data_IF_961810403133
#
_entry.id   IF_961810403133
#
_cell.length_a   1.000
_cell.length_b   1.000
_cell.length_c   1.000
_cell.angle_alpha   90.00
_cell.angle_beta   90.00
_cell.angle_gamma   90.00
#
_symmetry.space_group_name_H-M   'P 1'
#
loop_
_entity.id
_entity.type
_entity.pdbx_description
1 polymer ?
#
# COMPACT_ATOMS: atom_id res chain seq x y z
N UNK A 1 18.00 -18.95 17.65
CA UNK A 1 17.08 -19.10 16.45
C UNK A 1 17.94 -19.28 15.35
N UNK A 2 17.81 -20.71 14.08
CA UNK A 2 18.21 -20.63 12.94
C UNK A 2 17.72 -19.89 11.94
N UNK A 3 19.30 -19.21 10.96
CA UNK A 3 18.66 -18.37 10.47
C UNK A 3 17.62 -18.82 9.29
N UNK A 4 17.44 -19.90 8.73
CA UNK A 4 16.66 -20.04 7.96
C UNK A 4 15.21 -20.21 8.46
N UNK A 5 15.14 -20.89 9.73
CA UNK A 5 13.91 -21.15 10.27
C UNK A 5 13.43 -19.48 10.50
N UNK A 6 14.49 -18.16 10.65
CA UNK A 6 13.72 -16.55 11.26
C UNK A 6 13.30 -16.65 9.03
N UNK A 7 14.15 -16.64 8.33
CA UNK A 7 13.75 -16.34 6.94
C UNK A 7 12.50 -17.19 6.69
N UNK A 8 12.13 -18.00 6.82
CA UNK A 8 10.95 -18.89 6.67
C UNK A 8 9.62 -18.07 7.61
N UNK A 9 10.22 -18.47 8.73
CA UNK A 9 8.90 -17.39 9.80
C UNK A 9 8.69 -15.98 9.53
N UNK A 10 9.45 -14.95 9.35
CA UNK A 10 9.14 -14.13 9.30
C UNK A 10 9.42 -13.07 7.98
N UNK A 11 9.53 -13.73 6.81
CA UNK A 11 9.52 -12.88 5.50
C UNK A 11 8.86 -13.52 4.87
N UNK A 12 7.45 -13.52 4.61
CA UNK A 12 6.25 -13.88 3.82
C UNK A 12 6.60 -14.01 2.45
N UNK A 13 7.40 -12.86 1.75
CA UNK A 13 7.88 -12.77 0.35
C UNK A 13 8.59 -13.78 -0.19
N UNK A 14 8.38 -14.08 -0.86
CA UNK A 14 9.25 -15.19 -1.67
C UNK A 14 10.38 -14.59 -2.59
N UNK A 15 9.66 -13.66 -2.78
CA UNK A 15 11.19 -12.86 -4.39
C UNK A 15 11.98 -12.13 -2.84
N UNK A 16 11.43 -11.47 -1.93
CA UNK A 16 12.70 -11.34 -0.77
C UNK A 16 14.10 -12.22 -0.38
N UNK A 17 13.28 -13.47 0.08
CA UNK A 17 13.41 -14.19 0.17
C UNK A 17 15.10 -15.07 -0.82
N UNK A 18 14.30 -14.50 -1.51
CA UNK A 18 15.07 -15.42 -3.09
C UNK A 18 16.30 -13.97 -2.77
N UNK A 19 16.00 -12.90 -3.10
CA UNK A 19 17.06 -11.51 -3.13
C UNK A 19 17.95 -11.61 -2.09
N UNK A 20 17.80 -12.10 -0.99
CA UNK A 20 18.35 -12.39 0.45
C UNK A 20 19.52 -13.25 -0.01
N UNK A 21 19.10 -14.71 -0.01
CA UNK A 21 19.91 -15.64 -0.42
C UNK A 21 21.03 -15.18 -1.61
N UNK A 22 20.08 -14.95 -2.61
CA UNK A 22 21.11 -14.34 -4.21
C UNK A 22 22.76 -13.13 -3.62
N UNK A 23 21.52 -12.80 -2.82
CA UNK A 23 22.65 -11.35 -2.14
C UNK A 23 23.54 -11.73 -0.85
N UNK A 24 23.55 -12.58 -0.26
CA UNK A 24 24.06 -13.19 0.63
C UNK A 24 23.50 -12.39 1.83
N UNK A 25 22.54 -11.50 2.25
CA UNK A 25 22.65 -10.91 3.09
C UNK A 25 22.16 -11.34 4.44
N UNK A 26 22.66 -10.60 5.32
CA UNK A 26 22.67 -11.03 6.60
C UNK A 26 21.74 -10.34 7.56
N UNK A 27 20.51 -10.17 8.22
CA UNK A 27 20.19 -9.63 9.56
C UNK A 27 21.12 -9.91 10.24
N UNK A 28 20.96 -8.22 11.13
CA UNK A 28 21.55 -8.63 12.95
C UNK A 28 20.37 -8.41 13.68
N UNK A 29 21.12 -9.69 15.03
CA UNK A 29 19.72 -9.55 16.02
C UNK A 29 19.24 -8.65 15.91
N UNK A 30 19.55 -7.04 15.88
CA UNK A 30 18.79 -6.11 16.16
C UNK A 30 17.43 -5.93 14.96
N UNK A 31 17.84 -5.65 13.71
CA UNK A 31 17.26 -5.87 12.38
C UNK A 31 16.03 -7.03 12.46
N UNK A 32 16.37 -8.53 13.15
CA UNK A 32 15.64 -9.54 13.42
C UNK A 32 14.41 -9.10 14.59
N UNK A 33 14.78 -8.42 15.96
CA UNK A 33 14.04 -7.96 16.95
C UNK A 33 12.90 -7.15 15.98
N UNK A 34 13.13 -6.15 15.45
CA UNK A 34 12.89 -5.27 14.43
C UNK A 34 11.66 -5.62 13.90
N UNK A 35 12.03 -6.52 12.91
CA UNK A 35 11.20 -7.57 11.78
C UNK A 35 10.14 -8.47 12.61
N UNK A 36 10.80 -9.06 14.04
CA UNK A 36 9.71 -9.76 14.90
C UNK A 36 8.76 -8.71 15.37
N UNK A 37 9.07 -7.15 15.90
CA UNK A 37 7.90 -6.80 16.47
C UNK A 37 6.89 -6.24 15.68
N UNK A 38 7.47 -5.61 14.36
CA UNK A 38 6.58 -5.38 13.15
C UNK A 38 6.19 -6.56 12.60
N UNK A 39 5.98 -7.75 12.92
CA UNK A 39 5.09 -8.80 12.47
C UNK A 39 3.62 -8.85 12.54
N UNK A 40 3.04 -9.45 12.19
CA UNK A 40 1.56 -9.58 12.53
C UNK A 40 1.52 -11.17 13.45
N UNK A 41 2.32 -11.59 14.23
CA UNK A 41 2.53 -12.70 15.12
C UNK A 41 1.32 -12.04 16.58
N UNK A 42 0.93 -12.89 17.45
CA UNK A 42 0.43 -12.88 18.10
C UNK A 42 0.99 -12.12 19.23
N UNK A 43 0.49 -11.54 20.14
CA UNK A 43 1.24 -10.58 21.20
C UNK A 43 2.58 -11.30 22.13
N UNK A 44 1.95 -12.69 22.58
CA UNK A 44 2.60 -13.64 23.39
C UNK A 44 3.92 -14.19 22.47
N UNK A 45 3.55 -14.62 21.18
CA UNK A 45 4.57 -15.05 20.19
C UNK A 45 5.71 -14.42 19.93
N UNK A 46 5.28 -13.27 19.45
CA UNK A 46 5.91 -11.64 19.32
C UNK A 46 6.71 -11.60 20.57
N UNK A 47 6.25 -11.57 21.86
CA UNK A 47 7.12 -11.31 23.06
C UNK A 47 7.97 -13.08 23.55
N UNK A 48 7.76 -13.84 22.62
CA UNK A 48 8.22 -14.70 23.18
C UNK A 48 9.55 -15.30 22.32
N UNK A 49 9.87 -14.45 21.22
CA UNK A 49 10.72 -14.82 19.82
C UNK A 49 11.22 -13.58 20.40
N UNK A 50 11.35 -12.21 20.70
CA UNK A 50 11.94 -11.58 20.83
C UNK A 50 13.43 -11.58 22.15
N UNK A 51 12.37 -12.10 23.08
CA UNK A 51 12.92 -12.66 24.64
C UNK A 51 14.39 -14.00 24.04
N UNK A 52 14.00 -14.97 23.29
CA UNK A 52 15.31 -15.22 22.23
C UNK A 52 16.17 -14.50 22.37
N UNK A 53 16.10 -13.94 20.91
CA UNK A 53 17.03 -12.85 20.70
C UNK A 53 17.98 -12.30 21.65
N UNK A 54 17.27 -11.47 22.80
CA UNK A 54 17.87 -11.43 24.33
C UNK A 54 18.77 -12.55 24.51
N UNK A 55 18.23 -13.84 24.79
CA UNK A 55 18.95 -14.74 25.85
C UNK A 55 20.91 -15.10 25.01
N UNK A 56 20.44 -14.49 23.03
CA UNK A 56 21.46 -15.26 22.78
C UNK A 56 22.41 -14.24 21.69
N UNK A 57 22.00 -12.70 21.66
CA UNK A 57 22.61 -11.58 20.93
C UNK A 57 23.79 -11.10 22.11
N UNK A 58 24.67 -11.09 21.46
CA UNK A 58 26.03 -10.28 22.62
C UNK A 58 26.04 -8.99 22.65
N UNK A 59 24.73 -7.97 22.07
CA UNK A 59 25.02 -6.75 21.72
C UNK A 59 23.57 -6.56 23.39
N UNK A 60 24.70 -5.79 24.37
CA UNK A 60 24.23 -5.55 25.88
C UNK A 60 22.84 -4.31 25.63
N UNK A 61 23.13 -3.57 24.65
CA UNK A 61 21.96 -2.80 24.32
C UNK A 61 20.81 -2.93 23.79
N UNK A 62 20.63 -3.89 22.73
CA UNK A 62 19.53 -4.43 22.21
C UNK A 62 18.62 -5.49 23.46
N UNK A 63 19.96 -6.28 23.92
CA UNK A 63 19.60 -6.89 25.07
C UNK A 63 18.53 -6.10 26.42
N UNK A 64 19.47 -5.16 26.84
CA UNK A 64 18.72 -4.27 27.18
C UNK A 64 17.02 -3.58 27.08
N UNK A 65 16.86 -3.25 25.52
CA UNK A 65 16.01 -2.62 25.15
C UNK A 65 14.81 -3.84 25.07
N UNK A 66 15.01 -4.88 24.41
CA UNK A 66 14.25 -5.86 24.35
C UNK A 66 13.53 -6.04 26.09
N UNK A 67 14.20 -6.61 27.05
CA UNK A 67 13.73 -6.26 28.02
C UNK A 67 13.09 -5.68 28.60
N UNK A 68 13.36 -4.14 28.45
CA UNK A 68 12.58 -3.35 28.85
C UNK A 68 11.13 -3.16 28.36
N UNK A 69 11.30 -3.70 26.86
CA UNK A 69 9.72 -3.95 26.10
C UNK A 69 9.36 -4.94 26.39
N UNK A 70 9.10 -5.68 27.00
CA UNK A 70 9.18 -6.87 27.33
C UNK A 70 8.38 -6.70 29.12
N UNK A 71 8.90 -5.87 29.66
CA UNK A 71 8.62 -5.40 31.08
C UNK A 71 7.36 -4.39 30.95
N UNK A 72 7.80 -3.72 29.79
CA UNK A 72 6.42 -2.38 29.72
C UNK A 72 5.30 -3.47 29.23
N UNK A 73 5.77 -4.35 28.30
CA UNK A 73 4.21 -5.01 27.82
C UNK A 73 3.42 -6.09 28.90
N UNK A 74 4.13 -6.38 29.66
CA UNK A 74 3.71 -7.37 30.96
C UNK A 74 2.97 -6.33 32.31
N UNK A 75 3.39 -4.93 32.39
CA UNK A 75 2.77 -3.88 33.16
C UNK A 75 1.43 -3.35 32.48
N UNK A 76 1.92 -3.18 30.82
CA UNK A 76 0.21 -3.22 30.23
C UNK A 76 -0.99 -3.82 30.53
N UNK A 77 -0.24 -5.14 30.25
CA UNK A 77 -1.65 -6.32 30.91
C UNK A 77 -2.09 -6.67 32.53
N UNK A 78 -1.17 -5.93 33.56
CA UNK A 78 -0.93 -6.03 34.53
C UNK A 78 -2.43 -5.78 34.48
N UNK A 79 -1.67 -3.69 34.65
CA UNK A 79 -2.82 -2.68 34.42
C UNK A 79 -3.84 -2.83 34.19
N UNK A 80 -3.95 -3.53 32.97
CA UNK A 80 -5.15 -3.35 31.86
C UNK A 80 -6.10 -4.42 32.76
N UNK A 81 -5.68 -5.77 33.21
CA UNK A 81 -6.23 -6.61 34.61
C UNK A 81 -6.84 -5.73 35.68
N UNK A 82 -6.10 -5.22 36.31
CA UNK A 82 -6.32 -4.40 37.65
C UNK A 82 -7.52 -3.53 37.17
N UNK A 83 -8.43 -4.27 38.34
CA UNK A 83 -9.36 -2.54 38.69
C UNK A 83 -9.79 -2.95 40.25
N UNK A 84 -9.48 -1.52 41.09
CA UNK A 84 -9.76 -1.55 42.16
C UNK A 84 -11.56 -1.16 42.51
N UNK A 85 -12.06 -1.37 41.68
CA UNK A 85 -13.51 -0.66 41.07
C UNK A 85 -13.38 0.89 40.61
N UNK A 86 -12.63 1.38 40.27
CA UNK A 86 -13.18 2.84 39.53
C UNK A 86 -12.85 2.63 37.92
N UNK A 87 -13.10 1.23 37.63
CA UNK A 87 -13.26 1.31 35.80
C UNK A 87 -14.12 -0.04 35.56
N UNK A 88 -14.60 0.05 34.16
CA UNK A 88 -15.98 -0.44 33.69
C UNK A 88 -14.97 -1.30 32.29
N UNK A 89 -15.64 -2.04 31.93
CA UNK A 89 -14.71 -2.49 30.26
C UNK A 89 -16.02 -2.98 29.29
N UNK A 90 -15.83 -2.15 28.06
CA UNK A 90 -16.27 -2.54 27.36
C UNK A 90 -16.16 -3.42 26.18
N UNK A 91 -17.03 -4.54 25.58
CA UNK A 91 -16.41 -5.56 24.73
C UNK A 91 -17.18 -5.09 23.27
N UNK A 92 -16.42 -4.91 22.44
CA UNK A 92 -16.82 -4.38 20.67
C UNK A 92 -16.14 -5.80 20.12
N UNK A 93 -17.19 -6.12 19.14
CA UNK A 93 -16.97 -6.22 17.87
C UNK A 93 -15.87 -6.15 16.96
N UNK A 94 -15.16 -6.83 16.10
CA UNK A 94 -13.77 -5.93 15.71
C UNK A 94 -14.39 -5.16 14.01
N UNK A 95 -15.58 -5.21 13.84
CA UNK A 95 -16.14 -5.64 12.03
C UNK A 95 -15.91 -4.06 12.11
N UNK A 96 -16.38 -3.13 12.92
CA UNK A 96 -16.57 -1.70 12.59
C UNK A 96 -15.61 -0.65 13.53
N UNK A 97 -15.00 0.16 13.24
CA UNK A 97 -14.29 1.19 14.33
C UNK A 97 -15.71 2.00 14.81
N UNK A 98 -16.41 1.95 14.81
CA UNK A 98 -17.95 2.98 15.37
C UNK A 98 -18.37 2.41 16.55
N UNK A 99 -18.77 3.69 17.10
CA UNK A 99 -19.14 3.98 18.55
C UNK A 99 -20.67 2.88 19.00
N UNK A 100 -20.70 2.14 17.50
CA UNK A 100 -22.21 1.91 17.64
C UNK A 100 -22.10 0.12 17.89
N UNK A 101 -20.72 -0.46 17.90
CA UNK A 101 -20.92 -1.56 17.76
C UNK A 101 -20.43 -2.39 19.61
N UNK A 102 -20.30 -1.33 20.77
CA UNK A 102 -20.75 -2.19 21.85
C UNK A 102 -21.79 -3.29 22.36
N UNK A 103 -21.12 -4.39 22.65
CA UNK A 103 -21.82 -5.83 23.22
C UNK A 103 -22.22 -5.30 24.02
N UNK A 104 -21.34 -4.96 25.12
CA UNK A 104 -21.47 -5.03 26.20
C UNK A 104 -20.79 -4.57 27.83
N UNK A 105 -21.06 -4.18 28.78
CA UNK A 105 -20.53 -3.38 29.65
C UNK A 105 -20.07 -4.84 30.58
N UNK A 106 -18.94 -4.56 31.35
CA UNK A 106 -18.53 -5.53 32.28
C UNK A 106 -17.71 -4.67 33.20
N UNK A 107 -17.96 -4.92 34.51
CA UNK A 107 -17.41 -4.96 36.04
C UNK A 107 -16.38 -5.54 36.41
N UNK A 108 -15.93 -6.65 35.11
CA UNK A 108 -14.61 -7.45 35.43
C UNK A 108 -14.46 -7.67 33.88
N UNK A 109 -12.86 -7.67 34.00
CA UNK A 109 -11.76 -7.84 32.90
C UNK A 109 -12.48 -9.71 32.17
N UNK A 110 -13.05 -10.52 33.50
CA UNK A 110 -13.00 -11.60 33.75
C UNK A 110 -14.37 -11.89 32.62
N UNK A 111 -15.04 -11.03 33.15
CA UNK A 111 -16.50 -11.15 32.41
C UNK A 111 -16.59 -11.16 31.08
N UNK A 112 -15.98 -9.74 30.62
CA UNK A 112 -16.04 -9.14 29.29
C UNK A 112 -15.29 -10.28 28.52
N UNK A 113 -13.87 -10.64 29.03
CA UNK A 113 -13.28 -11.79 28.18
C UNK A 113 -13.86 -13.06 27.95
N UNK A 114 -14.63 -13.51 28.81
CA UNK A 114 -15.27 -15.06 28.37
C UNK A 114 -16.80 -14.60 27.99
N UNK A 115 -17.34 -13.35 27.91
CA UNK A 115 -18.08 -13.20 26.62
C UNK A 115 -17.75 -13.17 25.22
N UNK A 116 -16.62 -12.16 25.26
CA UNK A 116 -15.69 -12.16 23.84
C UNK A 116 -15.11 -13.30 23.63
N UNK A 117 -14.85 -14.37 23.76
CA UNK A 117 -14.29 -15.55 23.29
C UNK A 117 -15.82 -16.57 22.93
N UNK A 118 -16.91 -16.22 23.26
CA UNK A 118 -18.25 -16.90 22.29
C UNK A 118 -18.57 -15.81 21.71
N UNK A 119 -17.86 -14.97 21.03
CA UNK A 119 -18.10 -13.94 19.52
C UNK A 119 -17.02 -15.53 18.52
N UNK A 120 -17.45 -15.54 17.67
CA UNK A 120 -17.11 -16.44 16.74
C UNK A 120 -16.36 -15.13 15.86
N UNK A 121 -15.55 -14.02 16.07
CA UNK A 121 -14.85 -13.21 15.57
C UNK A 121 -13.81 -12.64 16.34
N UNK A 122 -13.36 -11.58 15.79
CA UNK A 122 -12.07 -11.03 16.52
C UNK A 122 -13.08 -9.55 17.18
N UNK A 123 -12.29 -9.80 18.65
CA UNK A 123 -12.89 -8.72 19.54
C UNK A 123 -11.75 -7.91 20.15
N UNK A 124 -12.57 -6.85 20.84
CA UNK A 124 -11.56 -5.49 21.40
C UNK A 124 -12.26 -5.84 23.14
N UNK A 125 -11.83 -5.70 24.43
CA UNK A 125 -11.79 -5.62 25.18
C UNK A 125 -11.06 -3.89 25.63
N UNK A 126 -11.89 -2.89 25.71
CA UNK A 126 -11.63 -1.07 26.54
C UNK A 126 -12.01 -1.56 27.66
N UNK A 127 -11.32 -0.62 28.79
CA UNK A 127 -11.29 -0.01 30.10
C UNK A 127 -11.43 0.68 30.19
N UNK A 128 -12.39 1.17 30.77
CA UNK A 128 -12.74 3.14 31.05
C UNK A 128 -12.89 3.65 32.11
N UNK A 129 -12.41 4.44 32.65
CA UNK A 129 -12.18 4.62 34.04
C UNK A 129 -13.97 5.76 34.47
N UNK A 130 -14.17 5.24 35.32
CA UNK A 130 -15.83 5.93 35.64
C UNK A 130 -15.48 6.97 36.72
N UNK A 131 -16.55 8.07 36.25
CA UNK A 131 -16.37 9.55 36.48
C UNK A 131 -17.50 9.77 37.92
N UNK A 132 -17.11 9.53 39.06
CA UNK A 132 -17.78 9.57 40.19
C UNK A 132 -18.21 10.83 40.83
N UNK A 133 -17.27 11.91 40.59
CA UNK A 133 -17.25 13.22 40.71
C UNK A 133 -17.02 14.13 39.56
N UNK A 134 -18.20 15.10 39.62
CA UNK A 134 -17.64 16.11 38.27
C UNK A 134 -16.81 16.84 38.42
N UNK A 135 -15.90 17.22 39.71
CA UNK A 135 -14.78 17.93 39.82
C UNK A 135 -13.52 17.05 39.58
N UNK A 136 -13.47 15.75 38.87
CA UNK A 136 -12.20 15.34 38.46
C UNK A 136 -11.90 15.66 36.72
N UNK A 137 -12.15 16.86 36.42
CA UNK A 137 -11.55 17.32 34.87
C UNK A 137 -10.34 17.56 35.15
N UNK A 138 -9.51 17.40 36.62
CA UNK A 138 -8.00 18.00 36.88
C UNK A 138 -7.30 16.51 37.30
N UNK A 139 -6.64 16.02 36.16
CA UNK A 139 -4.86 15.66 36.12
C UNK A 139 -4.80 14.03 35.55
N UNK A 140 -3.88 13.83 35.31
CA UNK A 140 -3.36 12.41 35.06
C UNK A 140 -4.06 11.64 33.86
N UNK A 141 -4.28 12.27 32.83
CA UNK A 141 -4.64 11.52 31.10
C UNK A 141 -3.01 12.25 30.36
N UNK A 142 -1.60 11.11 30.32
CA UNK A 142 -1.32 11.77 29.57
C UNK A 142 -2.15 10.68 28.27
N UNK A 143 -2.43 11.70 27.51
CA UNK A 143 -2.58 11.32 26.12
C UNK A 143 -1.64 11.19 25.14
N UNK A 144 -0.66 10.08 25.55
CA UNK A 144 0.25 10.01 23.86
C UNK A 144 -0.99 9.77 22.50
N UNK A 145 -1.29 10.59 22.08
CA UNK A 145 -1.60 10.46 20.92
C UNK A 145 -0.05 10.15 20.34
N UNK A 146 -0.58 8.92 19.45
CA UNK A 146 0.85 8.15 18.58
C UNK A 146 1.54 9.20 17.27
N UNK A 147 0.86 10.66 17.49
CA UNK A 147 0.81 11.21 16.08
C UNK A 147 2.19 12.38 16.69
N UNK A 148 3.24 12.60 17.95
CA UNK A 148 4.04 13.01 18.76
C UNK A 148 4.94 13.47 16.90
N UNK A 149 4.90 14.45 16.31
CA UNK A 149 5.82 15.36 15.45
C UNK A 149 7.07 15.99 16.44
N UNK A 150 7.84 15.69 15.72
CA UNK A 150 9.13 15.74 17.34
C UNK A 150 9.22 17.66 17.04
N UNK A 151 8.99 18.05 15.98
CA UNK A 151 8.94 19.68 15.78
C UNK A 151 7.73 20.53 16.39
N UNK A 152 6.52 19.84 16.91
CA UNK A 152 5.45 20.74 17.22
C UNK A 152 5.87 21.10 18.65
N UNK A 153 5.94 22.50 18.77
CA UNK A 153 6.01 22.89 20.19
C UNK A 153 4.85 21.83 21.09
N UNK A 154 5.45 21.67 22.14
CA UNK A 154 4.73 20.77 23.14
C UNK A 154 3.33 21.31 23.67
N UNK A 155 2.40 21.23 22.95
CA UNK A 155 1.14 21.55 23.10
C UNK A 155 0.65 20.80 24.55
N UNK A 156 0.84 20.83 25.65
CA UNK A 156 0.09 20.46 26.58
C UNK A 156 -0.97 21.10 26.72
N UNK A 157 -2.51 20.20 25.85
CA UNK A 157 -3.44 20.50 25.71
C UNK A 157 -4.04 19.96 27.31
N UNK A 158 -4.22 20.30 28.44
CA UNK A 158 -5.13 20.23 28.79
C UNK A 158 -6.60 19.44 28.33
N UNK A 159 -6.66 18.56 27.89
CA UNK A 159 -7.77 17.55 26.84
C UNK A 159 -8.71 17.60 28.41
N UNK A 160 -9.72 18.52 28.30
CA UNK A 160 -10.83 17.91 28.82
C UNK A 160 -11.32 16.65 28.21
N UNK A 161 -11.46 15.57 29.65
CA UNK A 161 -11.96 14.48 29.49
C UNK A 161 -13.00 13.89 28.21
N UNK A 162 -12.22 13.44 27.09
CA UNK A 162 -12.69 12.73 26.25
C UNK A 162 -13.58 11.60 25.79
N UNK A 163 -13.74 10.85 26.99
CA UNK A 163 -14.47 9.51 26.67
C UNK A 163 -13.66 8.70 26.19
N UNK A 164 -12.36 8.39 25.54
CA UNK A 164 -11.40 7.96 25.31
C UNK A 164 -11.46 6.70 26.45
N UNK A 165 -11.20 5.11 26.16
CA UNK A 165 -10.69 4.13 26.65
C UNK A 165 -9.51 4.66 27.79
N UNK A 166 -8.87 3.84 28.86
CA UNK A 166 -8.30 4.32 29.42
C UNK A 166 -6.88 3.28 28.86
N UNK A 167 -7.72 2.35 28.61
CA UNK A 167 -6.60 1.00 28.23
C UNK A 167 -7.68 -0.09 27.06
N UNK A 168 -7.05 -0.97 25.98
CA UNK A 168 -7.76 -1.79 25.32
C UNK A 168 -6.62 -2.91 24.97
N UNK A 169 -7.40 -4.12 25.12
CA UNK A 169 -6.74 -5.07 24.46
C UNK A 169 -7.61 -5.68 23.18
N UNK A 170 -6.61 -6.61 22.25
CA UNK A 170 -7.66 -6.94 20.58
C UNK A 170 -7.22 -8.31 20.87
N UNK A 171 -8.02 -9.09 20.67
CA UNK A 171 -8.29 -10.52 20.67
C UNK A 171 -8.38 -10.85 18.50
N UNK A 172 -7.83 -12.17 18.77
CA UNK A 172 -8.01 -12.78 17.56
C UNK A 172 -9.55 -13.79 18.13
N UNK A 173 -9.98 -14.17 16.81
CA UNK A 173 -11.29 -15.47 17.05
C UNK A 173 -11.06 -16.31 18.17
N UNK A 174 -9.80 -16.49 18.51
CA UNK A 174 -9.53 -17.83 19.04
C UNK A 174 -9.02 -17.37 20.78
N UNK A 175 -9.49 -16.15 20.80
CA UNK A 175 -8.90 -15.30 21.97
C UNK A 175 -7.50 -15.13 22.53
N UNK A 176 -6.64 -15.27 21.78
CA UNK A 176 -5.56 -14.91 21.60
C UNK A 176 -5.08 -13.47 21.62
N UNK A 177 -4.51 -12.26 22.27
CA UNK A 177 -4.24 -11.28 22.25
C UNK A 177 -3.45 -11.04 21.02
N UNK A 178 -3.93 -9.89 20.05
CA UNK A 178 -3.11 -9.51 19.14
C UNK A 178 -2.37 -8.53 19.66
N UNK A 179 -2.65 -7.39 20.16
CA UNK A 179 -2.23 -5.97 20.27
C UNK A 179 -2.71 -5.65 21.90
N UNK A 180 -2.01 -4.70 22.56
CA UNK A 180 -2.93 -3.81 23.64
C UNK A 180 -2.20 -2.45 23.54
N UNK A 181 -2.68 -1.52 24.27
CA UNK A 181 -2.32 -0.11 24.80
C UNK A 181 -2.78 0.14 26.02
N UNK A 182 -2.14 0.66 27.21
CA UNK A 182 -2.61 1.66 27.99
C UNK A 182 -2.42 3.01 28.59
N UNK A 183 -2.72 3.65 28.58
CA UNK A 183 -2.77 5.27 28.73
C UNK A 183 -2.50 5.31 30.59
N UNK A 184 -2.40 3.88 31.24
CA UNK A 184 -2.25 4.28 33.12
C UNK A 184 -0.44 3.64 33.29
N UNK A 185 0.33 3.54 32.30
CA UNK A 185 1.65 3.27 32.23
C UNK A 185 2.25 4.70 32.71
N UNK A 186 2.87 5.15 32.98
CA UNK A 186 3.85 6.27 33.62
C UNK A 186 4.47 6.98 32.84
N UNK A 187 4.77 8.16 32.64
CA UNK A 187 5.00 8.99 31.28
C UNK A 187 6.46 8.37 31.33
N UNK A 188 7.66 8.32 32.22
CA UNK A 188 8.50 8.22 32.45
C UNK A 188 9.40 6.47 31.65
N UNK A 189 7.85 5.73 32.24
CA UNK A 189 8.00 4.44 31.27
C UNK A 189 7.91 4.26 29.84
N UNK A 190 6.76 5.02 29.78
CA UNK A 190 5.95 5.01 28.34
C UNK A 190 7.00 6.13 26.94
N UNK A 191 8.03 7.12 27.74
CA UNK A 191 8.69 7.95 27.11
C UNK A 191 10.14 7.01 26.81
N UNK A 192 10.52 6.11 27.26
CA UNK A 192 11.70 4.96 27.24
C UNK A 192 11.60 4.01 26.08
N UNK A 193 10.24 3.69 25.97
CA UNK A 193 10.42 2.45 25.38
C UNK A 193 9.11 2.77 24.33
N UNK A 194 8.35 3.50 23.87
CA UNK A 194 7.55 3.70 23.15
C UNK A 194 7.59 5.79 22.57
N UNK A 195 9.19 5.36 22.32
CA UNK A 195 9.60 7.06 21.76
C UNK A 195 9.96 6.90 20.55
N UNK A 196 9.94 7.57 19.18
CA UNK A 196 10.08 7.52 18.33
C UNK A 196 11.31 7.56 18.12
N UNK A 197 12.23 7.01 18.81
CA UNK A 197 13.96 6.96 18.55
C UNK A 197 14.19 5.84 17.35
N UNK A 198 14.18 6.03 16.31
CA UNK A 198 15.03 4.78 15.45
C UNK A 198 15.89 4.21 15.77
N UNK A 199 16.66 4.70 16.96
CA UNK A 199 17.92 3.91 17.38
C UNK A 199 17.65 2.88 18.22
N UNK A 200 16.16 2.63 18.83
CA UNK A 200 15.97 1.63 19.59
C UNK A 200 15.07 0.72 18.18
N UNK A 201 15.48 -1.27 18.96
CA UNK A 201 14.70 -1.90 17.86
C UNK A 201 13.67 -1.93 17.30
N UNK A 202 12.38 -1.44 18.19
CA UNK A 202 11.28 -0.89 17.80
C UNK A 202 11.25 -0.58 16.26
N UNK A 203 11.76 0.72 16.33
CA UNK A 203 11.31 1.50 15.23
C UNK A 203 12.78 1.83 13.99
N UNK A 204 13.67 0.95 14.39
CA UNK A 204 14.94 0.57 13.62
C UNK A 204 14.40 0.40 12.33
N UNK A 205 15.23 1.34 11.37
CA UNK A 205 14.81 0.89 9.86
C UNK A 205 16.09 0.14 9.76
N UNK A 206 15.38 -1.30 8.62
CA UNK A 206 15.49 -2.39 8.57
C UNK A 206 15.91 -2.22 6.70
N UNK A 207 17.47 -2.71 6.65
CA UNK A 207 17.89 -2.56 5.33
C UNK A 207 17.50 -3.93 4.59
N UNK A 208 16.65 -4.30 3.56
CA UNK A 208 16.20 -4.79 2.58
C UNK A 208 17.19 -4.72 1.06
N UNK A 209 17.92 -6.14 0.72
CA UNK A 209 18.33 -5.86 -0.51
C UNK A 209 17.05 -5.44 -1.56
N UNK A 210 17.30 -4.83 -2.90
CA UNK A 210 16.91 -4.30 -3.61
C UNK A 210 16.20 -5.57 -3.86
N UNK A 211 14.56 -5.76 -4.09
CA UNK A 211 13.90 -6.87 -4.63
C UNK A 211 13.12 -6.45 -5.87
N UNK A 212 12.24 -5.45 -6.23
CA UNK A 212 11.39 -4.65 -6.79
C UNK A 212 12.45 -3.76 -7.87
N UNK A 213 11.79 -3.30 -8.83
CA UNK A 213 12.07 -2.36 -9.76
C UNK A 213 11.64 -1.69 -9.58
N UNK A 214 11.17 -0.28 -10.40
CA UNK A 214 9.70 0.61 -10.89
C UNK A 214 8.92 0.03 -11.69
N UNK A 215 8.02 0.22 -11.67
CA UNK A 215 6.73 -0.30 -12.24
C UNK A 215 6.48 -1.79 -12.30
N UNK A 216 7.43 -2.23 -11.64
CA UNK A 216 6.96 -4.04 -11.19
C UNK A 216 5.83 -3.79 -11.25
N UNK A 217 4.92 -4.93 -11.40
CA UNK A 217 3.26 -5.13 -10.91
C UNK A 217 3.81 -6.84 -9.69
N UNK A 218 3.22 -5.89 -8.39
CA UNK A 218 2.87 -6.74 -7.21
C UNK A 218 1.57 -6.58 -6.50
N UNK A 219 1.44 -7.62 -5.58
CA UNK A 219 0.59 -8.07 -4.62
C UNK A 219 1.07 -8.19 -3.38
N UNK A 220 0.46 -7.42 -2.88
CA UNK A 220 0.34 -6.50 -0.90
C UNK A 220 0.16 -8.31 -0.34
N UNK A 221 0.74 -8.73 0.04
CA UNK A 221 0.61 -10.04 0.65
C UNK A 221 0.20 -10.17 2.63
N UNK A 222 0.27 -8.36 2.77
CA UNK A 222 -0.13 -8.00 4.17
C UNK A 222 -0.96 -8.01 4.37
N UNK A 223 -2.13 -8.93 6.16
CA UNK A 223 -3.12 -9.42 6.37
C UNK A 223 -3.61 -8.06 6.82
N UNK A 224 -3.66 -7.22 6.75
CA UNK A 224 -4.32 -5.80 7.35
C UNK A 224 -5.35 -4.95 6.64
N UNK A 225 -5.94 -5.85 5.65
CA UNK A 225 -7.25 -5.52 4.83
C UNK A 225 -8.12 -6.79 4.64
N UNK A 226 -8.89 -7.30 5.41
CA UNK A 226 -9.86 -8.25 5.15
C UNK A 226 -9.84 -8.58 3.34
N UNK A 227 -9.39 -10.20 3.49
CA UNK A 227 -9.80 -10.82 2.16
C UNK A 227 -9.69 -10.62 0.54
N UNK A 228 -9.13 -8.99 0.89
CA UNK A 228 -8.77 -8.76 -0.72
C UNK A 228 -7.31 -9.00 -1.22
N UNK A 229 -6.64 -9.78 -1.78
CA UNK A 229 -5.43 -9.33 -2.27
C UNK A 229 -5.47 -8.22 -3.38
N UNK A 230 -4.80 -7.26 -2.59
CA UNK A 230 -4.74 -6.02 -3.40
C UNK A 230 -3.21 -6.46 -4.14
N UNK A 231 -3.57 -5.73 -5.49
CA UNK A 231 -2.33 -5.52 -6.81
C UNK A 231 -2.19 -4.21 -7.46
N UNK A 232 -1.01 -3.92 -6.90
CA UNK A 232 -0.19 -2.36 -7.35
C UNK A 232 0.81 -2.54 -8.06
N UNK A 233 1.77 -1.08 -8.20
CA UNK A 233 3.00 -1.60 -9.00
C UNK A 233 3.68 -0.80 -8.29
N UNK A 234 4.63 -1.28 -8.36
CA UNK A 234 6.18 0.02 -7.68
C UNK A 234 5.86 1.01 -8.31
N UNK A 235 6.08 2.58 -7.41
CA UNK A 235 6.15 3.76 -8.21
C UNK A 235 7.32 3.85 -8.71
N UNK A 236 7.66 4.61 -9.57
CA UNK A 236 8.54 5.54 -10.33
C UNK A 236 9.89 5.34 -9.31
N UNK A 237 11.53 4.56 -8.98
CA UNK A 237 12.16 5.20 -7.99
C UNK A 237 12.79 6.16 -8.95
N UNK A 238 12.94 7.55 -7.92
CA UNK A 238 12.85 8.91 -8.06
C UNK A 238 14.40 8.89 -7.09
N UNK A 239 14.54 8.19 -7.05
CA UNK A 239 16.63 7.52 -6.16
C UNK A 239 16.58 6.26 -6.64
N UNK A 240 18.32 5.82 -6.72
CA UNK A 240 18.37 4.48 -6.46
C UNK A 240 18.40 3.91 -5.56
N UNK A 241 18.32 2.96 -5.11
CA UNK A 241 18.47 1.65 -3.85
C UNK A 241 19.03 2.15 -2.97
N UNK A 242 20.74 2.00 -3.79
CA UNK A 242 21.59 2.38 -2.82
C UNK A 242 21.51 3.80 -2.18
N UNK A 243 21.59 4.63 -3.07
CA UNK A 243 21.19 6.30 -2.84
C UNK A 243 20.23 6.35 -1.64
N UNK A 244 19.05 5.71 -1.59
CA UNK A 244 17.82 5.63 -0.47
C UNK A 244 18.55 4.98 1.26
N UNK A 245 18.98 3.92 0.40
CA UNK A 245 19.65 3.37 1.85
C UNK A 245 20.46 4.09 2.23
N UNK A 246 21.84 4.83 1.27
CA UNK A 246 22.97 5.67 2.22
C UNK A 246 21.61 7.05 3.20
N UNK A 247 20.75 7.21 2.68
CA UNK A 247 19.93 8.66 2.93
C UNK A 247 19.52 7.80 4.43
N UNK A 248 18.72 6.73 4.58
CA UNK A 248 18.37 6.40 5.77
C UNK A 248 18.99 5.81 6.69
N UNK A 249 19.88 5.31 6.35
CA UNK A 249 21.31 4.81 7.03
C UNK A 249 21.98 5.43 8.22
N UNK A 250 22.32 6.84 7.22
CA UNK A 250 23.15 8.32 7.95
C UNK A 250 22.95 8.20 9.17
N UNK A 251 23.59 8.91 9.71
CA UNK A 251 23.42 9.09 11.26
C UNK A 251 22.39 10.25 11.65
N UNK A 252 22.08 10.99 10.70
CA UNK A 252 21.50 12.27 10.76
C UNK A 252 19.76 11.90 10.57
N UNK A 253 20.15 10.37 10.16
CA UNK A 253 18.71 9.88 9.55
C UNK A 253 17.43 10.01 10.45
N UNK A 254 16.04 10.36 10.08
CA UNK A 254 15.11 10.35 11.25
C UNK A 254 14.21 8.97 10.72
N UNK A 255 14.59 7.94 9.57
CA UNK A 255 14.22 6.57 8.81
C UNK A 255 13.75 5.62 10.17
N UNK A 256 12.92 5.19 9.89
CA UNK A 256 12.09 4.02 10.81
C UNK A 256 11.95 3.16 10.20
N UNK A 257 11.13 1.58 10.50
CA UNK A 257 10.59 1.07 10.37
C UNK A 257 9.63 1.07 9.20
N UNK A 258 8.71 2.04 9.27
CA UNK A 258 7.63 2.49 9.25
C UNK A 258 7.96 3.37 7.61
N UNK A 259 8.99 3.91 7.53
CA UNK A 259 9.86 4.41 6.22
C UNK A 259 10.23 3.67 5.49
N UNK A 260 9.44 2.56 5.00
CA UNK A 260 9.67 1.77 4.63
C UNK A 260 10.16 1.84 2.83
N UNK A 261 10.98 1.05 2.10
CA UNK A 261 11.56 1.50 1.15
C UNK A 261 10.69 1.35 -0.71
N UNK A 262 9.77 0.57 -0.68
CA UNK A 262 8.99 0.58 -1.68
C UNK A 262 7.69 1.73 -1.82
N UNK A 263 7.37 2.22 -2.46
CA UNK A 263 5.80 3.37 -2.72
C UNK A 263 5.53 2.54 -3.86
N UNK A 264 3.91 1.50 -3.61
CA UNK A 264 2.98 1.22 -4.21
C UNK A 264 1.78 1.97 -4.46
N UNK A 265 1.93 2.27 -5.63
CA UNK A 265 0.24 2.54 -6.21
C UNK A 265 -0.38 2.00 -6.40
N UNK A 266 -1.52 1.69 -5.87
CA UNK A 266 -2.78 1.52 -5.80
C UNK A 266 -4.48 1.70 -6.58
N UNK A 267 -4.81 0.97 -7.34
CA UNK A 267 -6.46 1.49 -7.75
C UNK A 267 -7.69 1.51 -6.72
N UNK A 268 -8.12 2.31 -6.34
CA UNK A 268 -9.17 2.46 -5.31
C UNK A 268 -10.50 2.57 -6.62
N UNK A 269 -11.29 1.45 -6.68
CA UNK A 269 -12.30 1.23 -7.42
C UNK A 269 -13.94 1.89 -6.63
N UNK A 270 -13.84 2.11 -5.41
CA UNK A 270 -14.71 3.00 -5.27
C UNK A 270 -14.76 4.64 -4.98
N UNK A 271 -13.29 5.13 -4.94
CA UNK A 271 -13.35 6.48 -5.45
C UNK A 271 -12.69 7.08 -6.89
N UNK A 272 -12.30 5.65 -7.35
CA UNK A 272 -11.85 5.92 -8.85
C UNK A 272 -10.74 6.98 -8.91
N UNK A 273 -9.62 6.83 -7.86
CA UNK A 273 -8.83 7.55 -7.93
C UNK A 273 -7.28 6.75 -7.56
N UNK A 274 -6.28 7.12 -7.96
CA UNK A 274 -4.87 6.32 -7.61
C UNK A 274 -4.44 6.82 -6.58
N UNK A 275 -4.32 5.56 -4.98
CA UNK A 275 -3.97 5.92 -4.04
C UNK A 275 -2.05 5.51 -3.74
N UNK A 276 -1.57 5.41 -3.31
CA UNK A 276 -0.27 5.16 -2.72
C UNK A 276 0.18 4.21 -1.49
N UNK A 277 0.93 3.34 -1.03
CA UNK A 277 1.23 2.53 0.18
C UNK A 277 2.33 2.52 0.07
N UNK A 278 3.11 3.03 1.23
CA UNK A 278 4.78 2.80 2.02
C UNK A 278 4.36 1.20 2.03
N UNK A 279 5.42 0.03 1.59
CA UNK A 279 5.05 -0.94 2.04
C UNK A 279 6.54 -1.83 1.91
N UNK A 280 6.70 -2.37 3.25
CA UNK A 280 8.07 -3.37 3.10
C UNK A 280 8.46 -4.47 2.13
N UNK A 281 9.38 -4.81 1.60
CA UNK A 281 9.64 -5.33 0.51
C UNK A 281 8.87 -7.13 0.81
N UNK A 282 8.91 -7.29 2.21
CA UNK A 282 8.58 -8.68 2.94
C UNK A 282 7.10 -9.07 2.68
N UNK A 283 6.69 -7.75 2.73
CA UNK A 283 5.22 -7.68 2.53
C UNK A 283 4.38 -7.64 0.88
N UNK A 284 5.45 -7.53 -0.36
CA UNK A 284 5.27 -7.87 -1.56
C UNK A 284 5.35 -9.38 -2.45
N UNK A 285 4.93 -9.20 -3.14
CA UNK A 285 4.84 -10.93 -4.03
C UNK A 285 4.80 -10.46 -5.52
N UNK A 286 5.86 -10.72 -6.85
CA UNK A 286 5.52 -10.36 -7.63
C UNK A 286 4.39 -11.15 -8.33
N UNK A 287 3.52 -10.77 -9.31
CA UNK A 287 2.70 -11.30 -9.99
C UNK A 287 3.01 -11.57 -11.18
N UNK A 288 3.08 -12.98 -12.00
CA UNK A 288 3.40 -13.31 -13.25
C UNK A 288 2.19 -13.14 -14.43
N UNK A 289 2.65 -12.60 -15.54
CA UNK A 289 2.17 -11.43 -16.40
C UNK A 289 0.94 -12.23 -17.03
N UNK A 290 1.42 -13.99 -17.00
CA UNK A 290 0.74 -14.71 -17.55
C UNK A 290 -0.64 -14.76 -16.37
N UNK A 291 -0.93 -14.51 -15.47
CA UNK A 291 -1.99 -14.13 -14.41
C UNK A 291 -3.36 -13.39 -15.03
N UNK A 292 -3.28 -12.27 -15.33
CA UNK A 292 -3.31 -11.22 -16.09
C UNK A 292 -3.69 -11.05 -17.60
N UNK A 293 -3.32 -12.13 -18.24
CA UNK A 293 -4.08 -12.41 -19.43
C UNK A 293 -5.28 -13.20 -19.87
N UNK A 294 -6.06 -12.60 -20.26
CA UNK A 294 -7.01 -12.38 -20.81
C UNK A 294 -8.47 -12.27 -19.66
N UNK A 295 -8.17 -10.87 -18.82
CA UNK A 295 -8.66 -10.51 -17.83
C UNK A 295 -10.15 -10.07 -18.22
N UNK A 296 -10.54 -9.54 -19.25
CA UNK A 296 -11.90 -9.56 -19.88
C UNK A 296 -12.76 -10.35 -19.52
N UNK A 297 -12.22 -11.47 -19.94
CA UNK A 297 -13.18 -12.97 -19.98
C UNK A 297 -13.45 -13.46 -18.52
N UNK A 298 -13.04 -13.05 -17.75
CA UNK A 298 -12.94 -13.16 -15.97
C UNK A 298 -13.51 -11.90 -15.64
N UNK A 299 -14.05 -11.18 -16.02
CA UNK A 299 -14.78 -10.06 -15.52
C UNK A 299 -15.85 -9.03 -15.92
N UNK A 300 -16.90 -10.13 -16.62
CA UNK A 300 -17.85 -9.43 -17.32
C UNK A 300 -18.21 -7.73 -17.07
N UNK A 301 -17.75 -6.61 -18.16
CA UNK A 301 -18.25 -5.20 -17.90
C UNK A 301 -16.82 -4.37 -17.32
N UNK A 302 -15.56 -4.90 -17.45
CA UNK A 302 -14.48 -4.51 -17.17
C UNK A 302 -14.08 -4.17 -19.01
N UNK A 303 -13.95 -2.97 -19.36
CA UNK A 303 -13.08 -2.54 -20.54
C UNK A 303 -12.18 -1.91 -20.03
N UNK A 304 -11.44 -1.55 -19.62
CA UNK A 304 -10.25 -0.93 -19.48
C UNK A 304 -9.31 -1.83 -18.10
N UNK A 305 -7.85 -1.80 -17.98
CA UNK A 305 -7.35 -2.95 -17.25
C UNK A 305 -5.91 -2.31 -17.18
N UNK A 306 -5.03 -2.48 -15.99
CA UNK A 306 -3.56 -2.05 -15.84
C UNK A 306 -3.25 -3.08 -15.92
N UNK A 307 -2.44 -3.54 -16.72
CA UNK A 307 -1.30 -4.48 -17.39
C UNK A 307 -1.29 -4.95 -19.00
N UNK A 308 -1.13 -5.84 -19.10
CA UNK A 308 -0.95 -6.62 -20.40
C UNK A 308 -2.20 -7.53 -20.63
N UNK A 309 -3.14 -7.26 -21.44
CA UNK A 309 -4.44 -8.70 -22.04
C UNK A 309 -4.02 -8.49 -23.63
N UNK A 310 -3.92 -9.57 -23.83
CA UNK A 310 -3.59 -10.40 -25.13
C UNK A 310 -4.71 -10.52 -26.06
N UNK A 311 -5.60 -10.38 -25.31
CA UNK A 311 -7.34 -9.63 -25.70
C UNK A 311 -7.46 -8.83 -26.15
N UNK A 312 -6.63 -7.84 -25.94
CA UNK A 312 -7.40 -6.29 -25.84
C UNK A 312 -6.95 -6.03 -27.11
N UNK A 313 -7.38 -4.82 -27.67
CA UNK A 313 -7.49 -4.03 -28.55
C UNK A 313 -6.53 -3.12 -28.45
N UNK A 314 -6.38 -2.52 -27.97
CA UNK A 314 -5.27 -1.61 -27.80
C UNK A 314 -4.74 -1.52 -26.44
N UNK A 315 -3.25 -1.01 -26.61
CA UNK A 315 -2.51 -0.79 -25.23
C UNK A 315 -2.27 0.34 -25.48
N UNK A 316 -2.08 1.67 -23.90
CA UNK A 316 -1.37 2.52 -24.21
C UNK A 316 -0.24 2.50 -23.08
N UNK A 317 0.68 3.35 -23.32
CA UNK A 317 2.04 2.87 -23.02
C UNK A 317 3.28 3.96 -23.19
N UNK A 318 3.74 4.51 -21.99
CA UNK A 318 4.72 5.74 -22.35
C UNK A 318 5.55 5.30 -23.14
N UNK A 319 5.95 5.82 -24.12
CA UNK A 319 7.66 5.38 -25.27
C UNK A 319 8.38 6.23 -25.47
N UNK A 320 9.99 6.15 -25.55
CA UNK A 320 10.77 6.51 -25.82
C UNK A 320 10.82 6.29 -27.26
N UNK A 321 10.89 7.12 -28.50
CA UNK A 321 10.92 6.85 -29.79
C UNK A 321 12.12 7.21 -30.18
N UNK A 322 13.13 6.25 -30.58
CA UNK A 322 14.52 6.76 -31.89
C UNK A 322 14.05 7.30 -32.92
N UNK A 323 14.35 8.93 -33.21
CA UNK A 323 13.93 9.32 -34.48
C UNK A 323 14.88 8.87 -35.53
N UNK A 324 14.00 8.06 -37.05
CA UNK A 324 14.57 7.42 -37.69
C UNK A 324 13.67 7.81 -39.29
N UNK A 325 14.42 7.59 -40.10
CA UNK A 325 13.35 8.25 -41.45
C UNK A 325 12.50 6.37 -41.90
N UNK A 326 12.74 5.53 -40.86
CA UNK A 326 11.54 4.42 -40.84
C UNK A 326 11.63 3.95 -39.41
N UNK A 327 10.94 4.37 -38.74
CA UNK A 327 10.49 3.77 -37.03
C UNK A 327 9.75 2.71 -37.22
N UNK A 328 10.38 1.94 -37.10
CA UNK A 328 9.72 0.26 -36.79
C UNK A 328 9.61 -0.14 -35.42
N UNK A 329 9.51 -0.91 -34.59
CA UNK A 329 8.94 -1.78 -33.42
C UNK A 329 10.30 -1.50 -32.63
N UNK A 330 11.46 -2.09 -33.29
CA UNK A 330 12.80 -2.13 -32.65
C UNK A 330 13.22 -0.66 -32.38
N UNK A 331 12.73 0.33 -33.16
CA UNK A 331 13.13 2.03 -32.68
C UNK A 331 12.15 2.13 -31.31
N UNK A 332 11.00 1.65 -30.85
CA UNK A 332 10.47 1.89 -29.88
C UNK A 332 10.69 1.50 -28.54
N UNK A 333 11.14 2.17 -27.53
CA UNK A 333 11.25 1.82 -25.91
C UNK A 333 9.95 1.71 -25.30
N UNK A 334 9.34 0.96 -25.24
CA UNK A 334 8.47 0.43 -24.13
C UNK A 334 8.70 1.03 -22.45
N UNK A 335 8.07 2.34 -22.07
CA UNK A 335 8.92 2.35 -20.84
C UNK A 335 7.39 2.50 -19.51
N UNK A 336 7.10 1.99 -18.77
CA UNK A 336 6.11 1.63 -17.29
C UNK A 336 5.19 0.78 -17.64
N UNK A 337 4.31 1.76 -17.46
CA UNK A 337 2.67 0.82 -16.97
C UNK A 337 2.31 0.85 -18.27
N UNK A 338 1.56 -0.38 -18.34
CA UNK A 338 1.01 -0.63 -20.21
C UNK A 338 -1.09 -0.34 -19.18
N UNK A 339 -1.57 -0.05 -20.23
CA UNK A 339 -3.46 0.05 -20.03
C UNK A 339 -3.86 -0.75 -21.16
N UNK A 340 -4.48 -1.91 -21.37
CA UNK A 340 -5.33 -2.70 -21.80
C UNK A 340 -6.93 -2.50 -22.40
N UNK A 341 -7.50 -2.02 -23.57
CA UNK A 341 -8.71 -1.80 -23.27
C UNK A 341 -9.10 -2.83 -24.53
N UNK A 342 -10.96 -3.34 -24.28
CA UNK A 342 -11.26 -3.93 -24.85
C UNK A 342 -11.81 -2.77 -26.24
N UNK A 343 -11.74 -3.88 -27.41
CA UNK A 343 -11.91 -3.35 -28.97
C UNK A 343 -13.58 -2.74 -28.84
N UNK A 344 -14.85 -3.31 -28.54
CA UNK A 344 -15.86 -2.81 -28.68
C UNK A 344 -15.70 -1.41 -28.39
N UNK A 345 -15.42 -1.32 -26.77
CA UNK A 345 -15.74 0.00 -26.16
C UNK A 345 -14.95 1.09 -27.01
N UNK A 346 -13.17 0.86 -27.69
CA UNK A 346 -12.70 1.69 -27.84
C UNK A 346 -13.29 2.25 -29.75
N UNK A 347 -13.96 1.18 -30.34
CA UNK A 347 -14.86 1.21 -31.49
C UNK A 347 -15.89 1.99 -31.41
N UNK A 348 -16.54 2.05 -30.90
CA UNK A 348 -18.22 2.64 -30.25
C UNK A 348 -17.58 3.77 -29.75
N UNK A 349 -17.09 4.08 -29.00
CA UNK A 349 -16.56 5.48 -27.97
C UNK A 349 -15.69 6.34 -28.38
N UNK A 350 -14.47 5.54 -28.33
CA UNK A 350 -13.05 6.48 -28.30
C UNK A 350 -12.54 6.91 -29.61
N UNK A 351 -12.72 5.80 -30.54
CA UNK A 351 -12.15 5.63 -31.89
C UNK A 351 -12.37 7.03 -32.63
N UNK A 352 -13.30 8.03 -32.52
CA UNK A 352 -13.69 8.93 -33.24
C UNK A 352 -12.68 9.59 -32.87
N UNK A 353 -12.35 10.24 -31.26
CA UNK A 353 -11.78 10.91 -30.40
C UNK A 353 -10.42 11.08 -30.97
N UNK A 354 -9.79 9.62 -30.36
CA UNK A 354 -8.58 9.49 -31.15
C UNK A 354 -8.16 9.71 -32.66
N UNK A 355 -8.77 9.20 -33.52
CA UNK A 355 -8.76 9.68 -35.14
C UNK A 355 -8.17 10.68 -35.48
N UNK A 356 -9.56 11.99 -34.75
CA UNK A 356 -9.59 13.25 -35.11
C UNK A 356 -8.31 14.08 -34.32
N UNK A 357 -7.47 13.25 -33.19
CA UNK A 357 -6.77 14.07 -32.76
C UNK A 357 -5.26 13.30 -33.21
N UNK A 358 -5.62 12.27 -33.84
CA UNK A 358 -3.85 12.19 -34.51
C UNK A 358 -3.47 12.86 -35.60
N UNK A 359 -2.13 13.26 -35.27
CA UNK A 359 -1.38 14.05 -36.51
C UNK A 359 0.05 12.99 -37.16
N UNK A 360 -0.74 13.06 -38.58
CA UNK A 360 -0.07 12.13 -39.23
C UNK A 360 1.57 12.12 -39.65
N UNK A 361 1.57 13.75 -39.87
CA UNK A 361 2.50 15.08 -40.36
C UNK A 361 3.13 15.31 -38.85
N UNK A 362 3.47 13.98 -37.80
CA UNK A 362 4.11 14.63 -36.86
C UNK A 362 5.06 13.47 -36.85
N UNK A 363 7.02 14.07 -36.96
CA UNK A 363 7.79 13.27 -37.56
C UNK A 363 7.48 11.86 -37.09
N UNK A 364 7.43 11.59 -35.83
CA UNK A 364 7.79 9.69 -35.33
C UNK A 364 6.14 9.02 -36.14
N UNK A 365 4.99 10.03 -36.03
CA UNK A 365 4.01 9.74 -36.92
C UNK A 365 4.47 8.85 -38.57
N UNK A 366 4.40 10.11 -38.82
CA UNK A 366 4.81 10.27 -40.48
C UNK A 366 5.93 8.64 -40.79
N UNK A 367 6.72 9.09 -40.09
CA UNK A 367 8.08 7.75 -40.53
C UNK A 367 7.58 6.52 -40.16
N UNK A 368 6.56 5.99 -39.49
CA UNK A 368 6.11 4.55 -39.01
C UNK A 368 6.46 3.88 -40.26
N UNK A 369 6.87 2.62 -39.92
CA UNK A 369 7.34 1.85 -41.47
C UNK A 369 6.71 0.54 -40.94
N UNK A 370 6.32 -0.17 -41.69
CA UNK A 370 5.60 -1.64 -41.12
C UNK A 370 5.86 -2.86 -42.66
N UNK A 371 5.99 -3.78 -42.32
CA UNK A 371 6.11 -5.09 -43.49
C UNK A 371 4.64 -6.17 -42.94
N UNK A 372 4.18 -5.63 -42.04
CA UNK A 372 2.87 -6.60 -41.51
C UNK A 372 1.95 -6.21 -42.59
N UNK A 373 1.67 -5.48 -43.54
CA UNK A 373 0.80 -5.32 -44.72
C UNK A 373 1.66 -5.89 -45.92
N UNK A 374 2.92 -6.16 -46.39
CA UNK A 374 3.08 -6.23 -47.55
C UNK A 374 4.65 -6.26 -47.71
N UNK A 375 5.15 -7.46 -47.68
CA UNK A 375 6.98 -7.53 -48.17
C UNK A 375 7.27 -6.65 -48.28
N UNK A 376 7.77 -5.85 -49.51
CA UNK A 376 8.34 -4.92 -49.79
C UNK A 376 7.87 -3.96 -48.48
N UNK A 377 7.25 -3.49 -47.53
CA UNK A 377 7.24 -2.63 -46.53
C UNK A 377 6.26 -1.36 -47.13
N UNK A 378 5.37 -0.50 -46.35
CA UNK A 378 5.32 0.64 -46.56
C UNK A 378 5.11 1.47 -45.40
N UNK A 379 4.89 3.01 -45.58
CA UNK A 379 4.73 3.63 -44.19
C UNK A 379 3.51 3.99 -43.99
N UNK A 380 2.85 4.16 -43.06
CA UNK A 380 2.06 4.42 -42.70
C UNK A 380 1.29 5.80 -42.19
N UNK A 381 0.40 6.11 -43.09
CA UNK A 381 -0.27 7.85 -43.47
C UNK A 381 -1.21 7.84 -42.52
N UNK A 382 -1.81 7.02 -41.81
CA UNK A 382 -2.84 7.42 -40.98
C UNK A 382 -3.27 6.65 -39.39
N UNK A 383 -4.01 7.11 -38.74
CA UNK A 383 -4.42 6.09 -37.72
C UNK A 383 -4.39 4.28 -38.37
N UNK A 384 -3.86 3.85 -37.52
CA UNK A 384 -3.78 2.07 -37.97
C UNK A 384 -4.30 1.69 -36.64
N UNK A 385 -5.36 0.17 -37.21
CA UNK A 385 -6.25 0.01 -36.07
C UNK A 385 -6.22 -1.55 -36.68
N UNK A 386 -5.26 -2.03 -37.28
CA UNK A 386 -5.51 -3.60 -37.85
C UNK A 386 -4.15 -4.25 -37.78
N UNK A 387 -3.39 -3.66 -37.75
CA UNK A 387 -1.54 -4.33 -38.12
C UNK A 387 -1.06 -4.48 -36.37
N UNK A 388 -1.63 -4.55 -35.61
CA UNK A 388 -0.38 -4.56 -33.84
C UNK A 388 0.62 -3.64 -34.24
N UNK A 389 0.27 -2.31 -34.64
CA UNK A 389 1.15 -1.05 -35.26
C UNK A 389 0.93 0.23 -33.84
N UNK A 390 1.80 0.97 -33.63
CA UNK A 390 2.04 2.11 -32.91
C UNK A 390 1.30 3.24 -33.61
N UNK A 391 0.44 3.65 -33.22
CA UNK A 391 -0.32 5.39 -33.10
C UNK A 391 0.26 5.98 -32.00
N UNK A 392 1.46 7.10 -32.18
CA UNK A 392 1.62 8.18 -31.65
C UNK A 392 0.94 9.31 -31.24
N UNK A 393 1.02 9.85 -29.99
CA UNK A 393 0.48 11.23 -29.41
C UNK A 393 0.69 11.55 -28.53
N UNK A 394 1.64 12.77 -28.71
CA UNK A 394 2.42 13.56 -27.54
C UNK A 394 1.32 14.13 -26.40
N UNK A 395 1.70 14.14 -24.80
CA UNK A 395 1.32 14.43 -24.07
C UNK A 395 0.19 15.40 -24.20
N UNK A 396 0.40 16.83 -24.83
CA UNK A 396 -0.34 17.65 -25.17
C UNK A 396 -1.40 17.00 -26.03
N UNK A 397 -1.23 16.27 -26.81
CA UNK A 397 -2.54 15.34 -27.49
C UNK A 397 -2.76 14.88 -27.07
N UNK A 398 -2.75 13.97 -25.91
CA UNK A 398 -3.26 13.11 -25.07
C UNK A 398 -4.12 13.84 -23.98
N UNK A 399 -3.34 15.11 -23.14
CA UNK A 399 -4.46 16.02 -22.25
C UNK A 399 -5.47 16.42 -23.20
N UNK A 400 -5.57 16.55 -24.66
CA UNK A 400 -6.69 17.14 -25.22
C UNK A 400 -7.95 16.28 -25.25
N UNK A 401 -7.28 14.69 -25.64
CA UNK A 401 -8.10 13.89 -25.70
C UNK A 401 -9.09 13.33 -24.71
N UNK A 402 -8.32 13.38 -23.26
CA UNK A 402 -9.11 13.22 -22.10
C UNK A 402 -9.63 14.05 -21.76
N UNK A 403 -9.53 15.43 -21.71
CA UNK A 403 -10.14 16.45 -21.59
C UNK A 403 -11.77 16.57 -22.57
N UNK A 404 -11.48 16.16 -23.80
CA UNK A 404 -12.24 15.61 -24.46
C UNK A 404 -13.66 14.52 -23.91
N UNK A 405 -12.64 13.19 -23.53
CA UNK A 405 -13.23 12.30 -23.04
C UNK A 405 -14.43 13.01 -21.34
N UNK A 406 -13.73 13.54 -20.75
CA UNK A 406 -14.42 14.29 -19.33
C UNK A 406 -15.62 14.91 -20.11
N UNK A 407 -15.33 15.76 -21.11
CA UNK A 407 -16.60 16.08 -21.24
C UNK A 407 -17.24 15.15 -22.01
N UNK A 408 -17.48 14.41 -22.57
CA UNK A 408 -17.85 13.33 -22.53
C UNK A 408 -19.20 12.60 -21.83
N UNK A 409 -18.38 12.27 -20.82
CA UNK A 409 -18.34 11.99 -18.99
C UNK A 409 -19.55 13.06 -18.69
N UNK A 410 -19.18 13.79 -18.40
CA UNK A 410 -20.02 15.31 -17.96
C UNK A 410 -21.48 15.33 -18.98
N UNK A 411 -21.21 15.34 -20.27
CA UNK A 411 -22.31 15.21 -20.76
C UNK A 411 -23.33 14.19 -21.13
N UNK A 412 -22.97 13.23 -21.04
CA UNK A 412 -23.48 11.82 -20.94
C UNK A 412 -24.33 11.99 -19.41
N UNK A 413 -23.79 12.21 -18.72
CA UNK A 413 -24.80 12.32 -17.28
C UNK A 413 -26.15 13.07 -17.26
N UNK A 414 -25.98 13.91 -18.73
CA UNK A 414 -27.46 15.01 -19.15
C UNK A 414 -28.03 14.33 -19.96
N UNK A 415 -27.74 12.94 -20.52
CA UNK A 415 -28.56 12.31 -21.81
C UNK A 415 -28.11 10.58 -21.22
N UNK A 416 -28.69 10.74 -19.91
CA UNK A 416 -28.63 9.42 -19.28
C UNK A 416 -30.19 8.90 -20.41
N UNK A 417 -30.04 8.36 -21.51
CA UNK A 417 -31.37 7.42 -22.22
C UNK A 417 -30.65 6.89 -23.27
N UNK A 418 -29.85 6.81 -24.62
CA UNK A 418 -29.73 6.49 -25.45
C UNK A 418 -28.07 6.17 -25.98
N UNK A 419 -26.35 6.03 -25.00
CA UNK A 419 -25.78 5.99 -26.07
C UNK A 419 -24.50 5.59 -25.22
N UNK A 420 -24.40 5.92 -23.91
CA UNK A 420 -23.06 5.34 -22.90
C UNK A 420 -24.22 4.41 -21.61
N UNK A 421 -24.08 3.24 -21.50
CA UNK A 421 -24.34 2.87 -20.59
C UNK A 421 -23.33 3.30 -19.30
N UNK A 422 -24.41 3.09 -17.74
CA UNK A 422 -23.19 3.79 -16.41
C UNK A 422 -22.52 2.89 -16.17
N UNK A 423 -22.04 1.48 -16.49
CA UNK A 423 -20.31 1.42 -16.53
C UNK A 423 -19.87 1.97 -17.71
N UNK A 424 -19.75 2.07 -18.87
CA UNK A 424 -19.47 2.96 -19.98
C UNK A 424 -18.65 4.31 -19.57
N UNK A 425 -19.91 4.99 -18.40
CA UNK A 425 -19.14 6.45 -17.68
C UNK A 425 -17.82 6.31 -17.01
N UNK A 426 -17.95 4.61 -16.00
CA UNK A 426 -16.94 4.69 -15.14
C UNK A 426 -15.75 3.92 -15.94
N UNK A 427 -16.06 3.04 -16.62
CA UNK A 427 -14.55 2.60 -17.71
C UNK A 427 -14.25 4.21 -18.19
N UNK A 428 -14.49 5.18 -18.80
CA UNK A 428 -14.06 6.16 -18.81
C UNK A 428 -13.47 7.01 -17.95
N UNK A 429 -13.74 7.46 -16.86
CA UNK A 429 -13.12 7.69 -15.68
C UNK A 429 -11.94 7.13 -15.74
N UNK A 430 -11.98 5.61 -15.18
CA UNK A 430 -11.13 4.45 -15.13
C UNK A 430 -9.64 5.06 -16.35
N UNK A 431 -10.13 4.74 -17.49
CA UNK A 431 -9.21 4.71 -18.04
C UNK A 431 -8.58 6.55 -18.38
N UNK A 432 -9.32 7.60 -18.09
CA UNK A 432 -8.62 9.03 -18.37
C UNK A 432 -7.78 8.73 -16.25
N UNK A 433 -7.71 8.11 -16.07
CA UNK A 433 -7.45 8.73 -14.23
C UNK A 433 -5.99 7.83 -14.27
N UNK A 434 -6.18 6.37 -15.71
CA UNK A 434 -4.75 5.56 -15.57
C UNK A 434 -4.59 6.39 -16.13
N UNK A 435 -4.39 6.97 -17.57
CA UNK A 435 -3.71 7.42 -18.51
C UNK A 435 -3.05 8.93 -17.92
N UNK A 436 -3.94 9.43 -16.89
CA UNK A 436 -3.41 10.85 -16.31
C UNK A 436 -2.43 10.56 -15.12
N UNK A 437 -2.14 9.35 -14.60
CA UNK A 437 -1.59 8.65 -13.70
C UNK A 437 0.37 8.28 -14.02
N UNK A 438 -0.12 7.66 -15.49
CA UNK A 438 1.06 7.34 -16.41
C UNK A 438 1.95 8.48 -16.66
N UNK A 439 0.64 9.46 -17.19
CA UNK A 439 1.95 10.95 -17.76
C UNK A 439 2.18 11.71 -16.61
N UNK A 440 1.56 11.30 -15.21
CA UNK A 440 2.80 12.24 -14.38
C UNK A 440 3.42 11.22 -13.91
N UNK A 441 3.68 10.01 -13.48
CA UNK A 441 4.41 9.24 -13.01
C UNK A 441 6.14 9.81 -14.07
N UNK A 442 5.83 9.97 -15.29
CA UNK A 442 6.98 9.86 -16.61
C UNK A 442 6.56 11.07 -17.52
N UNK A 443 7.24 12.37 -16.38
CA UNK A 443 7.12 13.55 -17.26
C UNK A 443 8.35 13.76 -17.78
N UNK A 444 9.31 13.41 -17.57
CA UNK A 444 10.71 13.54 -18.65
C UNK A 444 10.21 13.04 -20.19
N UNK A 445 9.25 12.12 -20.54
CA UNK A 445 8.74 11.50 -21.34
C UNK A 445 7.57 12.13 -22.14
N UNK A 446 7.46 12.46 -23.39
CA UNK A 446 6.39 13.25 -24.27
C UNK A 446 5.48 12.60 -24.95
N UNK A 447 5.32 11.14 -24.98
CA UNK A 447 5.01 10.43 -26.16
C UNK A 447 4.18 9.13 -25.17
N UNK A 448 2.91 8.76 -25.79
CA UNK A 448 2.23 7.59 -25.27
C UNK A 448 1.49 7.22 -26.98
N UNK A 449 2.20 5.64 -27.00
CA UNK A 449 1.61 4.85 -27.82
C UNK A 449 0.38 4.33 -27.70
N UNK A 450 -0.53 4.53 -28.70
CA UNK A 450 -1.61 3.34 -28.41
C UNK A 450 -1.84 2.59 -29.75
N UNK A 451 -0.72 1.56 -29.21
CA UNK A 451 -0.87 0.44 -30.25
C UNK A 451 -1.73 -0.42 -30.40
N UNK A 452 -2.45 -1.04 -31.75
CA UNK A 452 -3.80 -1.27 -32.32
C UNK A 452 -3.13 -2.60 -33.42
#
# INVERSE_FOLDING_TARGET
>A
MDYNDFLNKYIPSVDTKVAIRETEHVFSDSDKATIIWNSELLWRERLDDIKEIAKHTDNEILRTEIWERIAYEQDVLNRFIANDGGYIYSLKSHEEESEENVIGYFVSFKLAYEEGCRLDQPFRITKHRMITEVSYRKNDIVASTPFYEPEAPDIKRDLNWSGHGAAYIEYDKAGNIRNCSSNEIPEEQEKRVNSWDNRRFENKYVVFPEVFHGHEKVRIIQDAFENEEIIGWISREYRSHEEYIKIATSEDSRCDYSDVQYRVDVWDDEYLVWDHMHINPIYLKRVPEKELCNSFDKEPGRHVIVGHDMGAALWFQVVDVKESDKIMFDDVTRIGMEISMQESFFDEVLRPIFVEAFDAEMPINKNRFTYGLREEGQYLTCFEERILEYNFFTYDQMRAILDRIDELVRDGAQRIERAIEGTDAIQLVTLTSHVRHIMEEYPEYNVISVLS
#
